data_IF_977012048283
#
_entry.id   IF_977012048283
#
_cell.length_a   1.000
_cell.length_b   1.000
_cell.length_c   1.000
_cell.angle_alpha   90.00
_cell.angle_beta   90.00
_cell.angle_gamma   90.00
#
_symmetry.space_group_name_H-M   'P 1'
#
loop_
_entity.id
_entity.type
_entity.pdbx_description
1 polymer ?
#
# COMPACT_ATOMS: atom_id res chain seq x y z
N UNK A 1 17.80 -9.42 8.24
CA UNK A 1 18.80 -8.07 8.31
C UNK A 1 19.49 -8.29 9.68
N UNK A 2 21.06 -8.27 9.24
CA UNK A 2 22.12 -8.46 11.13
C UNK A 2 22.81 -6.88 10.72
N UNK A 3 22.06 -6.03 10.02
CA UNK A 3 22.41 -4.55 10.32
C UNK A 3 22.23 -3.75 11.34
N UNK A 4 21.15 -4.51 12.41
CA UNK A 4 20.67 -3.91 13.76
C UNK A 4 20.76 -4.34 14.39
N UNK A 5 21.80 -3.90 15.31
CA UNK A 5 22.39 -4.72 16.75
C UNK A 5 21.20 -5.31 17.51
N UNK A 6 21.08 -6.45 18.46
CA UNK A 6 20.05 -6.94 18.76
C UNK A 6 19.79 -6.45 20.12
N UNK A 7 20.27 -5.62 20.90
CA UNK A 7 19.80 -5.29 21.56
C UNK A 7 18.56 -4.15 20.82
N UNK A 8 18.71 -3.45 19.79
CA UNK A 8 17.31 -2.76 19.11
C UNK A 8 16.40 -3.37 19.12
N UNK A 9 16.33 -4.62 18.29
CA UNK A 9 15.37 -5.45 18.24
C UNK A 9 14.51 -5.95 19.67
N UNK A 10 15.47 -6.63 20.61
CA UNK A 10 14.87 -6.47 22.12
C UNK A 10 14.04 -5.34 22.24
N UNK A 11 14.97 -4.19 22.32
CA UNK A 11 14.07 -2.81 22.55
C UNK A 11 12.55 -2.74 21.71
N UNK A 12 12.69 -2.29 20.66
CA UNK A 12 11.60 -2.35 19.64
C UNK A 12 10.38 -3.36 19.79
N UNK A 13 10.98 -4.77 20.05
CA UNK A 13 10.05 -5.82 20.32
C UNK A 13 9.16 -4.90 21.53
N UNK A 14 9.77 -4.78 22.55
CA UNK A 14 8.99 -4.46 24.29
C UNK A 14 8.21 -3.39 23.91
N UNK A 15 8.28 -2.33 23.25
CA UNK A 15 7.78 -1.14 22.97
C UNK A 15 6.82 -1.72 22.54
N UNK A 16 7.12 -2.34 21.22
CA UNK A 16 5.67 -2.87 20.69
C UNK A 16 4.13 -3.54 21.54
N UNK A 17 5.60 -4.30 22.21
CA UNK A 17 4.30 -5.56 23.42
C UNK A 17 4.01 -4.77 24.41
N UNK A 18 4.54 -3.37 25.04
CA UNK A 18 3.66 -2.19 26.05
C UNK A 18 2.48 -1.85 25.58
N UNK A 19 2.15 -2.01 24.21
CA UNK A 19 0.81 -1.61 23.46
C UNK A 19 -0.32 -2.37 23.35
N UNK A 20 -1.52 -1.60 24.16
CA UNK A 20 -2.69 -2.66 23.79
C UNK A 20 -2.97 -3.40 22.18
N UNK A 21 -3.73 -4.38 22.37
CA UNK A 21 -4.39 -5.12 20.71
C UNK A 21 -4.39 -3.81 19.85
N UNK A 22 -5.88 -3.25 20.37
CA UNK A 22 -6.25 -2.08 19.57
C UNK A 22 -5.30 -0.84 19.22
N UNK A 23 -4.23 -1.01 19.91
CA UNK A 23 -2.91 0.19 19.70
C UNK A 23 -2.48 -0.47 18.23
N UNK A 24 -2.26 -2.00 18.16
CA UNK A 24 -1.09 -2.34 17.09
C UNK A 24 -2.12 -2.46 16.44
N UNK A 25 -3.52 -2.86 16.25
CA UNK A 25 -4.16 -2.42 15.36
C UNK A 25 -4.42 -1.55 14.19
N UNK A 26 -4.33 -0.53 15.14
CA UNK A 26 -4.29 0.91 14.54
C UNK A 26 -3.28 1.12 13.79
N UNK A 27 -2.39 1.07 14.23
CA UNK A 27 -0.61 0.65 13.83
C UNK A 27 -0.50 0.17 12.60
N UNK A 28 -1.19 -0.61 12.52
CA UNK A 28 -0.96 -1.93 11.28
C UNK A 28 -2.18 -1.09 9.88
N UNK A 29 -3.27 -0.17 10.65
CA UNK A 29 -3.84 0.27 9.60
C UNK A 29 -3.60 1.52 9.13
N UNK A 30 -3.24 2.52 9.85
CA UNK A 30 -2.43 3.85 9.65
C UNK A 30 -1.39 3.54 8.61
N UNK A 31 -0.19 2.04 8.63
CA UNK A 31 0.66 1.95 7.58
C UNK A 31 0.00 1.69 6.51
N UNK A 32 -1.13 0.76 6.55
CA UNK A 32 -1.66 0.80 5.13
C UNK A 32 -2.13 2.16 4.30
N UNK A 33 -2.96 2.76 5.12
CA UNK A 33 -3.19 4.27 4.64
C UNK A 33 -2.12 5.18 4.18
N UNK A 34 -1.36 4.93 5.02
CA UNK A 34 0.12 5.94 4.62
C UNK A 34 0.79 4.94 3.22
N UNK A 35 0.99 4.13 3.26
CA UNK A 35 1.54 3.32 1.56
C UNK A 35 0.25 3.37 0.57
N UNK A 36 -0.73 3.29 1.48
CA UNK A 36 -1.97 4.38 -0.16
C UNK A 36 -1.28 5.47 -0.43
N UNK A 37 -1.14 6.84 0.41
CA UNK A 37 -1.01 7.78 0.32
C UNK A 37 0.54 8.19 -0.85
N UNK A 38 1.04 6.79 -0.51
CA UNK A 38 2.61 7.41 -1.02
C UNK A 38 2.62 6.90 -2.48
N UNK A 39 2.00 5.95 -2.46
CA UNK A 39 1.43 5.45 -4.34
C UNK A 39 0.52 6.50 -4.97
N UNK A 40 -0.36 6.93 -4.00
CA UNK A 40 -1.49 8.23 -4.69
C UNK A 40 -0.05 9.18 -5.42
N UNK A 41 0.07 9.67 -4.37
CA UNK A 41 1.06 10.91 -4.96
C UNK A 41 2.29 10.75 -5.38
N UNK A 42 2.94 9.61 -5.74
CA UNK A 42 4.10 8.89 -6.47
C UNK A 42 3.57 8.97 -8.00
N UNK A 43 2.22 8.80 -8.63
CA UNK A 43 0.88 8.28 -9.54
C UNK A 43 0.95 9.92 -9.99
N UNK A 44 0.56 10.76 -8.97
CA UNK A 44 0.04 12.24 -9.23
C UNK A 44 1.31 13.21 -9.52
N UNK A 45 2.45 13.20 -8.75
CA UNK A 45 3.48 13.67 -9.00
C UNK A 45 3.98 13.49 -10.65
N UNK A 46 3.81 11.94 -11.07
CA UNK A 46 4.15 11.68 -12.64
C UNK A 46 2.95 12.10 -13.41
N UNK A 47 1.72 12.09 -13.16
CA UNK A 47 0.81 12.46 -13.94
C UNK A 47 -0.20 13.42 -13.31
N UNK A 48 0.02 14.50 -13.19
CA UNK A 48 -0.93 15.61 -12.18
C UNK A 48 -2.61 15.70 -12.51
N UNK A 49 -2.55 15.30 -13.86
CA UNK A 49 -4.12 16.08 -14.61
C UNK A 49 -4.73 14.30 -14.64
N UNK A 50 -4.35 13.41 -13.37
CA UNK A 50 -4.66 11.89 -13.85
C UNK A 50 -6.07 12.14 -12.77
N UNK A 51 -7.25 11.49 -13.47
CA UNK A 51 -8.16 11.46 -12.59
C UNK A 51 -8.38 10.08 -11.49
N UNK A 52 -9.33 10.06 -10.57
CA UNK A 52 -9.92 9.31 -9.72
C UNK A 52 -10.01 7.95 -10.31
N UNK A 53 -10.55 7.73 -11.01
CA UNK A 53 -10.49 6.51 -11.91
C UNK A 53 -9.63 5.71 -12.74
N UNK A 54 -8.40 6.61 -12.91
CA UNK A 54 -6.93 6.38 -14.07
C UNK A 54 -6.51 6.03 -12.61
N UNK A 55 -6.18 6.80 -11.53
CA UNK A 55 -5.79 6.14 -10.30
C UNK A 55 -5.81 4.66 -9.59
N UNK A 56 -7.46 4.21 -10.22
CA UNK A 56 -7.73 2.77 -9.20
C UNK A 56 -6.93 2.40 -9.99
N UNK A 57 -6.82 2.31 -11.79
CA UNK A 57 -6.41 1.65 -12.93
C UNK A 57 -4.95 1.69 -12.50
N UNK A 58 -4.20 2.90 -12.30
CA UNK A 58 -2.72 2.59 -11.84
C UNK A 58 -2.17 1.93 -10.83
N UNK A 59 -3.08 1.72 -9.57
CA UNK A 59 -2.88 1.30 -8.13
C UNK A 59 -3.18 -0.41 -8.66
N UNK A 60 -4.15 -0.33 -9.23
CA UNK A 60 -4.01 -2.29 -9.70
C UNK A 60 -2.99 -2.55 -10.48
N UNK A 61 -2.73 -2.12 -11.00
CA UNK A 61 -1.56 -2.31 -12.58
C UNK A 61 -0.48 -2.39 -11.87
N UNK A 62 -0.10 -1.74 -10.89
CA UNK A 62 1.37 -1.11 -9.82
C UNK A 62 1.49 -2.41 -8.64
N UNK A 63 0.42 -2.61 -8.24
CA UNK A 63 0.17 -4.13 -7.12
C UNK A 63 -0.33 -5.36 -7.56
N UNK A 64 -0.70 -5.38 -8.47
CA UNK A 64 -1.26 -6.96 -9.37
C UNK A 64 -1.41 -7.06 -10.72
N UNK A 65 -1.01 -6.28 -11.01
CA UNK A 65 -0.51 -6.74 -12.63
C UNK A 65 0.01 -7.89 -13.28
N UNK A 66 0.78 -8.49 -12.47
CA UNK A 66 1.54 -9.53 -12.58
C UNK A 66 1.21 -10.85 -12.50
N UNK A 67 -0.08 -10.44 -11.23
CA UNK A 67 -0.86 -11.70 -10.18
C UNK A 67 -1.72 -12.06 -11.76
N UNK A 68 -1.84 -11.29 -13.14
CA UNK A 68 -3.32 -12.05 -13.59
C UNK A 68 -2.72 -12.15 -15.04
N UNK A 69 -3.40 -12.38 -15.82
CA UNK A 69 -3.61 -12.46 -16.89
C UNK A 69 -3.88 -11.26 -17.88
N UNK A 70 -3.32 -11.45 -18.81
CA UNK A 70 -3.33 -10.31 -20.21
C UNK A 70 -4.96 -10.07 -20.22
N UNK A 71 -5.97 -11.04 -20.39
CA UNK A 71 -7.31 -11.36 -20.49
C UNK A 71 -7.74 -10.29 -19.30
N UNK A 72 -7.71 -11.14 -18.09
CA UNK A 72 -8.19 -11.11 -16.72
C UNK A 72 -7.65 -9.10 -16.63
N UNK A 73 -6.36 -8.87 -16.70
CA UNK A 73 -6.62 -7.24 -16.36
C UNK A 73 -7.18 -6.17 -17.39
N UNK A 74 -7.52 -6.58 -18.23
CA UNK A 74 -8.01 -6.13 -19.42
C UNK A 74 -9.43 -5.82 -19.27
N UNK A 75 -10.18 -6.77 -18.49
CA UNK A 75 -11.35 -6.71 -18.29
C UNK A 75 -11.32 -6.04 -16.49
N UNK A 76 -10.66 -6.31 -15.89
CA UNK A 76 -10.71 -5.68 -14.56
C UNK A 76 -10.70 -3.92 -14.59
N UNK A 77 -9.41 -3.66 -15.71
CA UNK A 77 -9.69 -2.31 -16.41
C UNK A 77 -10.48 -1.31 -16.67
N UNK A 78 -11.56 -2.69 -17.49
CA UNK A 78 -12.78 -2.19 -18.15
C UNK A 78 -13.96 -2.16 -16.82
N UNK A 79 -14.09 -2.75 -15.95
CA UNK A 79 -14.97 -2.36 -14.92
C UNK A 79 -15.23 -1.76 -14.00
N UNK A 80 -13.14 -0.92 -14.02
CA UNK A 80 -12.91 0.11 -12.92
C UNK A 80 -13.25 1.23 -13.59
N UNK A 81 -13.42 1.67 -15.11
CA UNK A 81 -14.18 2.54 -15.45
C UNK A 81 -15.53 2.90 -15.79
N UNK A 82 -16.21 1.68 -15.16
CA UNK A 82 -17.76 1.63 -15.82
C UNK A 82 -18.47 2.33 -14.18
N UNK A 83 -18.59 3.55 -13.81
CA UNK A 83 -18.87 3.96 -12.17
C UNK A 83 -19.03 5.37 -12.04
#
# INVERSE_FOLDING_TARGET
MFDTHPDITIWFRDLIMSKTGQQRLLMGCSMYDTAKQIVRSAIYNNRPEITEEEIKKEIFLRFYAQDFSRFDREKFLSSLAAK
#
